data_IF_747288529177
#
_entry.id   IF_747288529177
#
_cell.length_a   1.000
_cell.length_b   1.000
_cell.length_c   1.000
_cell.angle_alpha   90.00
_cell.angle_beta   90.00
_cell.angle_gamma   90.00
#
_symmetry.space_group_name_H-M   'P 1'
#
loop_
_entity.id
_entity.type
_entity.pdbx_description
1 polymer ?
#
# COMPACT_ATOMS: atom_id res chain seq x y z
N UNK A 1 -15.95 -25.76 -17.43
CA UNK A 1 -14.71 -25.11 -16.77
C UNK A 1 -14.51 -23.71 -16.11
N UNK A 2 -14.38 -23.46 -14.69
CA UNK A 2 -14.41 -22.62 -13.68
C UNK A 2 -13.59 -21.56 -14.57
N UNK A 3 -13.72 -20.60 -15.32
CA UNK A 3 -12.90 -19.72 -15.92
C UNK A 3 -12.44 -18.80 -14.52
N UNK A 4 -11.55 -19.05 -13.04
CA UNK A 4 -11.35 -17.88 -12.23
C UNK A 4 -11.14 -16.92 -12.97
N UNK A 5 -11.38 -15.80 -11.72
CA UNK A 5 -11.17 -14.81 -12.16
C UNK A 5 -9.59 -14.31 -12.57
N UNK A 6 -8.75 -14.02 -13.57
CA UNK A 6 -7.35 -14.40 -13.37
C UNK A 6 -6.62 -13.21 -12.35
N UNK A 7 -7.49 -12.45 -12.24
CA UNK A 7 -7.29 -11.51 -10.96
C UNK A 7 -7.56 -11.42 -9.52
N UNK A 8 -8.47 -12.88 -9.43
CA UNK A 8 -8.15 -13.33 -8.25
C UNK A 8 -7.43 -13.39 -7.05
N UNK A 9 -6.06 -13.31 -8.11
CA UNK A 9 -4.60 -13.53 -7.43
C UNK A 9 -3.85 -12.49 -7.47
N UNK A 10 -4.53 -11.26 -7.44
CA UNK A 10 -3.67 -9.90 -7.53
C UNK A 10 -2.50 -9.71 -7.08
N UNK A 11 -0.98 -9.88 -7.24
CA UNK A 11 -0.18 -9.74 -6.49
C UNK A 11 0.90 -8.20 -7.52
N UNK A 12 1.70 -7.59 -7.00
CA UNK A 12 2.36 -6.62 -7.81
C UNK A 12 3.76 -7.50 -7.36
N UNK A 13 4.28 -7.91 -8.95
CA UNK A 13 5.91 -8.48 -9.44
C UNK A 13 7.01 -8.35 -8.19
N UNK A 14 6.72 -6.63 -8.22
CA UNK A 14 8.28 -6.53 -7.89
C UNK A 14 8.61 -5.73 -6.41
N UNK A 15 9.46 -5.17 -5.57
CA UNK A 15 9.59 -5.14 -4.27
C UNK A 15 10.82 -4.12 -4.23
N UNK A 16 10.39 -2.96 -3.83
CA UNK A 16 11.92 -1.87 -3.90
C UNK A 16 11.81 -1.15 -2.52
N UNK A 17 13.14 -0.95 -2.20
CA UNK A 17 13.56 -0.62 -0.63
C UNK A 17 13.82 1.29 -0.80
N UNK A 18 12.82 1.37 0.30
CA UNK A 18 12.78 3.09 0.47
C UNK A 18 13.27 3.28 2.27
N UNK A 19 13.53 4.36 2.60
CA UNK A 19 13.75 4.99 3.86
C UNK A 19 12.79 3.98 4.80
N UNK A 20 11.19 4.35 4.56
CA UNK A 20 10.63 4.28 5.30
C UNK A 20 10.18 2.68 5.50
N UNK A 21 11.12 1.66 4.24
CA UNK A 21 10.23 0.40 4.45
C UNK A 21 10.59 -0.47 2.98
N UNK A 22 9.91 -1.39 2.65
CA UNK A 22 9.27 -2.13 1.24
C UNK A 22 8.24 -1.83 0.75
N UNK A 23 8.30 -1.54 -0.29
CA UNK A 23 7.13 -0.91 -1.03
C UNK A 23 7.18 -2.19 -2.07
N UNK A 24 5.49 -2.80 -2.26
CA UNK A 24 5.17 -3.56 -3.37
C UNK A 24 4.79 -2.84 -4.49
N UNK A 25 5.34 -3.25 -5.82
CA UNK A 25 5.28 -2.56 -6.70
C UNK A 25 5.55 -2.84 -8.41
N UNK A 26 4.73 -2.74 -9.73
CA UNK A 26 4.71 -2.77 -10.72
C UNK A 26 5.02 -1.83 -11.49
N UNK A 27 5.27 -2.25 -12.80
CA UNK A 27 5.08 -1.75 -14.16
C UNK A 27 4.96 -2.36 -15.47
N UNK A 28 3.71 -2.09 -15.66
CA UNK A 28 2.93 -2.23 -17.27
C UNK A 28 3.06 -1.88 -17.78
N UNK A 29 3.17 -2.24 -19.60
CA UNK A 29 3.14 -1.19 -20.66
C UNK A 29 3.74 -0.43 -21.38
N UNK A 30 3.73 0.78 -22.24
CA UNK A 30 4.85 1.27 -22.65
C UNK A 30 4.07 2.71 -23.63
N UNK A 31 4.97 3.58 -22.93
CA UNK A 31 4.82 5.06 -23.46
C UNK A 31 4.51 6.05 -22.47
N UNK A 32 4.12 7.26 -22.75
CA UNK A 32 4.07 8.26 -21.31
C UNK A 32 3.56 7.64 -20.07
N UNK A 33 4.76 8.10 -19.03
CA UNK A 33 4.54 7.53 -17.67
C UNK A 33 3.29 8.23 -16.68
N UNK A 34 2.97 7.10 -16.54
CA UNK A 34 1.38 7.41 -15.61
C UNK A 34 1.66 6.46 -14.09
N UNK A 35 1.40 7.11 -13.28
CA UNK A 35 1.33 6.47 -11.67
C UNK A 35 0.19 6.46 -10.86
N UNK A 36 -0.36 5.43 -10.97
CA UNK A 36 -1.86 4.90 -10.16
C UNK A 36 -1.55 4.96 -8.12
N UNK A 37 -1.91 5.79 -7.42
CA UNK A 37 -2.14 5.99 -6.20
C UNK A 37 -3.40 5.46 -5.81
N UNK A 38 -3.34 4.36 -4.95
CA UNK A 38 -4.70 4.22 -3.96
C UNK A 38 -4.87 4.99 -2.84
N UNK A 39 -6.11 4.88 -2.04
CA UNK A 39 -6.76 5.28 -0.93
C UNK A 39 -6.70 4.18 0.05
N UNK A 40 -6.89 5.05 1.09
CA UNK A 40 -7.56 4.28 2.50
C UNK A 40 -8.61 3.84 2.81
N UNK A 41 -9.00 2.69 3.32
CA UNK A 41 -8.33 1.51 3.04
C UNK A 41 -8.56 0.32 2.22
N UNK A 42 -7.63 0.80 1.07
CA UNK A 42 -7.09 -0.40 0.38
C UNK A 42 -6.05 -0.29 -0.33
N UNK A 43 -5.48 -0.74 -1.60
CA UNK A 43 -4.51 -1.25 -2.02
C UNK A 43 -4.59 -1.20 -3.66
N UNK A 44 -3.62 -1.77 -4.08
CA UNK A 44 -3.47 -1.92 -5.62
C UNK A 44 -4.54 -2.50 -6.40
N UNK A 45 -5.04 -3.63 -5.70
CA UNK A 45 -6.27 -4.73 -6.28
C UNK A 45 -7.44 -3.35 -6.91
N UNK A 46 -7.47 -2.22 -6.35
CA UNK A 46 -8.14 -1.38 -6.63
C UNK A 46 -8.19 -1.19 -8.49
N UNK A 47 -6.93 -1.17 -8.91
CA UNK A 47 -6.39 -0.98 -10.00
C UNK A 47 -6.12 -2.52 -11.15
N UNK A 48 -6.26 -3.67 -10.88
CA UNK A 48 -6.17 -4.62 -11.53
C UNK A 48 -6.96 -5.02 -12.31
N UNK A 49 -8.22 -3.91 -12.75
CA UNK A 49 -9.18 -4.09 -14.02
C UNK A 49 -8.83 -2.98 -14.81
N UNK A 50 -8.40 -1.77 -13.92
CA UNK A 50 -7.92 -0.31 -14.66
C UNK A 50 -6.96 -0.17 -15.04
N UNK A 51 -5.43 -0.67 -14.87
CA UNK A 51 -4.27 -0.80 -15.44
C UNK A 51 -3.84 -1.18 -16.65
N UNK A 52 -4.80 -2.49 -17.23
CA UNK A 52 -4.50 -3.37 -18.33
C UNK A 52 -4.70 -2.26 -19.85
N UNK A 53 -5.77 -1.55 -19.47
CA UNK A 53 -6.60 -0.25 -20.60
C UNK A 53 -5.57 0.43 -20.97
N UNK A 54 -4.79 0.83 -19.35
CA UNK A 54 -3.68 2.16 -19.72
C UNK A 54 -2.32 1.31 -20.21
N UNK A 55 -2.14 0.27 -19.62
CA UNK A 55 -0.90 -0.32 -19.99
C UNK A 55 -0.89 -0.72 -21.93
N UNK A 56 -2.21 -0.35 -22.25
CA UNK A 56 -2.02 -0.25 -23.74
C UNK A 56 -1.67 0.87 -24.45
N UNK A 57 -1.50 2.18 -23.65
CA UNK A 57 -0.52 3.19 -24.50
C UNK A 57 0.22 4.10 -23.27
N UNK A 58 -0.16 3.55 -21.76
CA UNK A 58 1.39 4.27 -21.10
C UNK A 58 1.88 3.30 -20.47
N UNK A 59 2.93 3.70 -19.63
CA UNK A 59 4.16 3.00 -18.89
C UNK A 59 3.28 2.81 -17.23
N UNK A 60 2.59 2.33 -16.97
CA UNK A 60 1.60 2.20 -15.88
C UNK A 60 2.70 1.73 -14.41
N UNK A 61 2.98 3.01 -13.56
CA UNK A 61 3.52 2.40 -12.17
C UNK A 61 2.63 1.99 -11.64
N UNK A 62 2.50 0.87 -10.84
CA UNK A 62 1.24 0.61 -9.73
C UNK A 62 2.26 0.33 -8.20
N UNK A 63 1.71 0.94 -7.37
CA UNK A 63 2.51 0.95 -6.30
C UNK A 63 1.24 0.78 -4.79
N UNK A 64 1.63 0.10 -3.85
CA UNK A 64 1.24 -0.16 -2.47
C UNK A 64 1.39 0.93 -1.53
N UNK A 65 1.03 1.68 -1.24
CA UNK A 65 1.42 2.77 -0.39
C UNK A 65 2.32 1.53 1.08
N UNK A 66 3.06 2.46 1.42
CA UNK A 66 3.24 1.20 2.81
C UNK A 66 2.48 1.67 3.56
N UNK A 67 2.18 0.50 4.63
CA UNK A 67 1.68 -0.33 5.48
C UNK A 67 0.59 -0.99 4.69
N UNK A 68 0.07 -0.68 3.43
CA UNK A 68 -1.25 -1.48 2.94
C UNK A 68 -0.54 -2.34 1.48
N UNK A 69 -1.72 -3.00 1.72
CA UNK A 69 -1.63 -4.40 0.66
C UNK A 69 -0.23 -5.26 0.95
N UNK A 70 0.69 -5.22 -0.01
CA UNK A 70 1.88 -6.36 0.40
C UNK A 70 3.19 -5.13 0.66
N UNK A 71 3.28 -3.87 0.80
CA UNK A 71 3.95 -3.05 1.40
C UNK A 71 3.95 -3.27 2.92
N UNK A 72 5.52 -3.51 3.38
CA UNK A 72 6.23 -3.54 5.05
C UNK A 72 7.03 -2.37 5.02
N UNK A 73 6.61 -1.13 6.35
CA UNK A 73 6.85 -0.54 7.20
C UNK A 73 8.33 -0.90 7.84
N UNK A 74 8.86 0.14 8.18
CA UNK A 74 9.88 -0.30 8.84
C UNK A 74 8.87 -0.46 10.29
N UNK A 75 9.96 0.07 11.55
CA UNK A 75 9.31 -0.54 12.47
C UNK A 75 9.03 1.48 13.21
N UNK A 76 10.02 2.16 13.17
CA UNK A 76 9.65 3.75 12.72
C UNK A 76 8.81 4.13 11.98
N UNK A 77 8.49 3.55 11.08
CA UNK A 77 7.49 4.64 10.05
C UNK A 77 6.31 3.59 10.50
N UNK A 78 5.94 1.90 11.04
CA UNK A 78 5.01 1.73 11.35
C UNK A 78 3.73 3.13 12.42
N UNK A 79 2.48 2.89 12.49
CA UNK A 79 1.62 3.36 13.78
C UNK A 79 2.24 3.03 15.27
N UNK A 80 2.47 3.44 15.97
CA UNK A 80 2.63 3.21 16.92
C UNK A 80 1.88 2.33 17.22
N UNK A 81 2.43 1.30 18.28
CA UNK A 81 1.85 0.33 18.68
C UNK A 81 0.69 1.19 19.63
N UNK A 82 -0.99 -0.07 19.99
CA UNK A 82 -1.70 0.58 20.71
C UNK A 82 -1.51 0.93 22.30
N UNK A 83 -0.52 0.70 22.78
CA UNK A 83 -0.34 0.36 24.22
C UNK A 83 0.91 1.44 24.49
N UNK A 84 1.01 2.48 23.45
CA UNK A 84 1.80 4.19 23.36
C UNK A 84 1.04 4.91 23.53
N UNK A 85 -0.14 4.85 24.59
CA UNK A 85 -1.29 5.76 24.94
C UNK A 85 -0.35 6.98 25.96
N UNK A 86 0.32 8.00 25.66
CA UNK A 86 1.10 8.78 26.71
C UNK A 86 0.04 9.19 27.55
N UNK A 87 0.58 8.44 29.29
CA UNK A 87 -0.47 8.96 30.27
C UNK A 87 -1.13 10.07 30.43
N UNK A 88 -2.10 10.30 30.21
CA UNK A 88 -2.92 11.51 30.30
C UNK A 88 -2.39 12.48 31.47
N UNK A 89 -2.14 13.74 30.99
CA UNK A 89 -1.63 14.90 31.73
C UNK A 89 -2.41 15.13 33.89
N UNK A 90 -3.68 15.17 33.54
CA UNK A 90 -4.84 15.00 34.13
C UNK A 90 -4.87 13.83 35.12
N UNK A 91 -3.91 13.65 36.32
CA UNK A 91 -4.31 12.40 37.37
C UNK A 91 -3.71 13.77 38.19
N UNK A 92 -4.70 14.43 38.58
CA UNK A 92 -4.70 14.78 40.08
C UNK A 92 -4.61 14.18 41.04
N UNK A 93 -4.09 13.87 42.18
CA UNK A 93 -3.94 13.19 43.41
C UNK A 93 -5.09 13.47 44.07
N UNK A 94 -5.91 12.51 44.35
CA UNK A 94 -7.01 12.96 45.74
C UNK A 94 -6.23 12.82 46.98
N UNK A 95 -5.44 13.37 47.48
CA UNK A 95 -5.19 13.45 48.97
C UNK A 95 -6.26 13.88 49.61
N UNK A 96 -7.08 13.62 50.42
CA UNK A 96 -6.16 12.43 51.88
C UNK A 96 -6.83 13.54 53.19
#
# INVERSE_FOLDING_TARGET
MSGGDPYEEWQLPDRVRVEGGEVATGVFGHGPPVVLVHGTPAWSYLWRKVFPRLAEHCTVHVWDLLGFGDSRPTPAFAPPSPDRRRPSPNSSPTGG
#
